data_IF_516528301131
#
_entry.id   IF_516528301131
#
_cell.length_a   1.000
_cell.length_b   1.000
_cell.length_c   1.000
_cell.angle_alpha   90.00
_cell.angle_beta   90.00
_cell.angle_gamma   90.00
#
_symmetry.space_group_name_H-M   'P 1'
#
loop_
_entity.id
_entity.type
_entity.pdbx_description
1 polymer ?
#
# COMPACT_ATOMS: atom_id res chain seq x y z
N UNK A 1 42.90 -13.60 -31.70
CA UNK A 1 43.05 -13.09 -30.24
C UNK A 1 41.80 -12.14 -29.87
N UNK A 2 41.77 -11.17 -31.14
CA UNK A 2 40.57 -9.93 -31.07
C UNK A 2 39.22 -10.43 -30.78
N UNK A 3 38.51 -11.51 -31.52
CA UNK A 3 37.57 -11.54 -31.55
C UNK A 3 36.65 -12.22 -30.26
N UNK A 4 37.38 -12.66 -28.70
CA UNK A 4 36.88 -13.41 -27.75
C UNK A 4 36.56 -11.44 -26.80
N UNK A 5 37.86 -10.85 -26.88
CA UNK A 5 37.36 -9.73 -25.91
C UNK A 5 36.10 -8.84 -26.24
N UNK A 6 35.38 -8.86 -27.67
CA UNK A 6 34.20 -8.36 -27.80
C UNK A 6 33.32 -8.92 -27.22
N UNK A 7 33.33 -10.63 -27.36
CA UNK A 7 32.15 -11.28 -27.04
C UNK A 7 32.11 -11.43 -24.99
N UNK A 8 33.14 -10.99 -24.41
CA UNK A 8 33.22 -11.22 -22.74
C UNK A 8 32.52 -9.45 -22.63
N UNK A 9 32.71 -8.28 -24.04
CA UNK A 9 32.15 -6.97 -23.51
C UNK A 9 30.98 -6.84 -23.19
N UNK A 10 30.04 -8.17 -24.29
CA UNK A 10 28.67 -7.83 -24.66
C UNK A 10 28.23 -8.68 -23.51
N UNK A 11 28.72 -9.45 -22.79
CA UNK A 11 28.17 -10.66 -21.58
C UNK A 11 28.50 -9.40 -19.92
N UNK A 12 29.20 -8.33 -20.15
CA UNK A 12 29.14 -8.10 -19.30
C UNK A 12 27.97 -6.83 -19.40
N UNK A 13 27.86 -6.10 -20.42
CA UNK A 13 26.81 -5.25 -20.52
C UNK A 13 25.07 -5.30 -20.50
N UNK A 14 25.15 -7.03 -20.33
CA UNK A 14 23.78 -7.75 -20.06
C UNK A 14 23.34 -8.01 -18.63
N UNK A 15 24.21 -7.62 -17.67
CA UNK A 15 23.82 -7.68 -16.03
C UNK A 15 23.93 -5.96 -15.31
N UNK A 16 23.16 -4.83 -16.12
CA UNK A 16 22.41 -4.26 -15.16
C UNK A 16 21.15 -4.49 -14.12
N UNK A 17 22.03 -5.22 -13.10
CA UNK A 17 20.90 -5.80 -12.33
C UNK A 17 20.42 -3.79 -11.63
N UNK A 18 19.28 -3.28 -12.01
CA UNK A 18 18.38 -2.47 -11.71
C UNK A 18 18.24 -2.99 -9.68
N UNK A 19 19.40 -2.28 -9.24
CA UNK A 19 19.02 -2.20 -7.94
C UNK A 19 17.76 -1.46 -7.54
N UNK A 20 16.57 -2.77 -6.84
CA UNK A 20 15.61 -2.25 -6.14
C UNK A 20 15.93 -1.31 -5.47
N UNK A 21 14.67 -0.41 -5.88
CA UNK A 21 15.18 1.24 -4.42
C UNK A 21 14.38 0.34 -2.60
N UNK A 22 14.91 0.89 -2.37
CA UNK A 22 14.53 0.51 -0.88
C UNK A 22 12.88 1.35 -0.58
N UNK A 23 11.88 0.76 -0.24
CA UNK A 23 10.74 1.29 0.29
C UNK A 23 10.44 2.60 1.16
N UNK A 24 11.70 2.27 2.08
CA UNK A 24 12.10 3.24 3.19
C UNK A 24 12.08 5.21 2.44
N UNK A 25 13.02 4.56 0.99
CA UNK A 25 13.37 6.09 0.54
C UNK A 25 11.84 6.28 -0.06
N UNK A 26 11.04 5.60 0.20
CA UNK A 26 9.62 6.91 -0.51
C UNK A 26 9.06 7.72 0.77
N UNK A 27 8.68 9.02 0.11
CA UNK A 27 8.77 10.15 0.93
C UNK A 27 7.03 10.09 0.52
N UNK A 28 6.64 10.39 -0.82
CA UNK A 28 4.89 10.40 -1.06
C UNK A 28 4.41 9.16 -1.67
N UNK A 29 3.47 8.83 -2.00
CA UNK A 29 3.57 7.52 -3.01
C UNK A 29 1.85 8.23 -3.34
N UNK A 30 1.07 7.91 -4.21
CA UNK A 30 -0.39 8.17 -4.87
C UNK A 30 -0.42 6.74 -5.73
N UNK A 31 -2.15 6.27 -4.85
CA UNK A 31 -2.20 5.39 -6.17
C UNK A 31 -3.71 5.15 -6.21
N UNK A 32 -4.61 4.50 -6.88
CA UNK A 32 -6.08 4.41 -6.70
C UNK A 32 -6.24 2.74 -6.37
N UNK A 33 -7.32 2.69 -5.43
CA UNK A 33 -7.82 1.69 -4.87
C UNK A 33 -9.11 1.47 -5.07
N UNK A 34 -9.39 -0.03 -5.40
CA UNK A 34 -10.48 -0.50 -5.69
C UNK A 34 -10.72 -1.32 -4.25
N UNK A 35 -11.51 -1.40 -3.31
CA UNK A 35 -12.16 -2.06 -2.11
C UNK A 35 -12.96 -2.31 -2.02
N UNK A 36 -12.93 -4.03 -1.59
CA UNK A 36 -13.77 -5.10 -1.62
C UNK A 36 -14.05 -5.49 -0.23
N UNK A 37 -14.96 -5.26 -0.26
CA UNK A 37 -15.41 -5.86 1.37
C UNK A 37 -16.65 -6.69 1.55
N UNK A 38 -16.28 -8.29 2.28
CA UNK A 38 -17.60 -9.08 2.54
C UNK A 38 -17.77 -8.86 4.19
N UNK A 39 -18.64 -8.28 4.44
CA UNK A 39 -19.19 -8.21 6.14
C UNK A 39 -20.68 -8.49 6.61
N UNK A 40 -20.47 -9.52 7.55
CA UNK A 40 -21.98 -10.50 7.42
C UNK A 40 -23.29 -10.46 6.14
N UNK A 41 -22.43 -11.61 4.91
CA UNK A 41 -22.89 -11.40 3.90
C UNK A 41 -23.20 -10.30 2.88
N UNK A 42 -23.17 -8.66 3.19
CA UNK A 42 -23.14 -8.21 2.26
C UNK A 42 -21.68 -7.78 1.42
N UNK A 43 -21.96 -7.17 0.21
CA UNK A 43 -20.78 -7.16 -0.38
C UNK A 43 -20.25 -5.67 -0.55
N UNK A 44 -19.48 -4.69 -0.50
CA UNK A 44 -19.04 -3.83 -1.02
C UNK A 44 -17.90 -3.40 -1.84
N UNK A 45 -18.18 -2.44 -2.32
CA UNK A 45 -17.01 -2.17 -3.75
C UNK A 45 -17.04 -0.58 -3.21
N UNK A 46 -15.83 0.24 -2.67
CA UNK A 46 -15.38 1.45 -2.60
C UNK A 46 -14.17 1.70 -3.69
N UNK A 47 -14.28 2.78 -4.36
CA UNK A 47 -12.83 3.24 -5.08
C UNK A 47 -12.52 4.77 -4.59
N UNK A 48 -11.40 4.50 -4.56
CA UNK A 48 -10.77 6.19 -3.73
C UNK A 48 -9.47 6.34 -4.05
N UNK A 49 -8.87 7.41 -4.30
CA UNK A 49 -7.76 8.08 -4.86
C UNK A 49 -6.84 8.40 -3.26
N UNK A 50 -5.69 7.74 -3.50
CA UNK A 50 -4.77 7.83 -1.67
C UNK A 50 -3.79 8.68 -2.60
N UNK A 51 -3.71 10.11 -1.91
CA UNK A 51 -1.81 10.65 -1.85
C UNK A 51 -1.25 10.45 -0.25
N UNK A 52 -0.81 9.68 0.02
CA UNK A 52 0.06 9.20 1.20
C UNK A 52 1.44 9.95 1.48
N UNK A 53 1.81 10.58 2.18
CA UNK A 53 2.72 11.34 3.11
C UNK A 53 3.83 10.56 3.93
N UNK A 54 4.25 9.42 3.97
CA UNK A 54 4.76 9.13 4.98
C UNK A 54 5.60 9.57 5.71
N UNK A 55 5.51 9.03 6.86
CA UNK A 55 5.15 7.82 7.20
C UNK A 55 3.49 7.94 8.14
N UNK A 56 3.16 9.73 8.28
CA UNK A 56 1.98 10.00 8.92
C UNK A 56 0.54 10.90 8.56
N UNK A 57 0.53 11.40 7.20
CA UNK A 57 -0.29 11.82 6.19
C UNK A 57 -0.80 11.17 5.45
N UNK A 58 -2.35 11.23 5.48
CA UNK A 58 -3.28 10.10 4.37
C UNK A 58 -4.25 11.13 3.70
N UNK A 59 -4.11 11.40 2.79
CA UNK A 59 -5.18 12.11 1.70
C UNK A 59 -5.78 10.94 1.31
N UNK A 60 -7.35 10.72 1.54
CA UNK A 60 -8.27 9.64 0.45
C UNK A 60 -9.13 10.28 -0.11
N UNK A 61 -9.47 10.57 -1.70
CA UNK A 61 -11.00 10.91 -2.21
C UNK A 61 -11.75 9.73 -2.57
N UNK A 62 -12.65 9.45 -2.43
CA UNK A 62 -13.72 8.65 -2.72
C UNK A 62 -14.11 8.60 -3.99
N UNK A 63 -14.40 8.29 -5.14
CA UNK A 63 -14.62 8.27 -6.58
C UNK A 63 -15.67 7.36 -6.98
N UNK A 64 -16.02 5.99 -6.27
CA UNK A 64 -17.12 5.66 -6.27
C UNK A 64 -18.03 4.65 -4.69
N UNK A 65 -18.76 4.68 -4.98
CA UNK A 65 -20.43 4.88 -5.63
C UNK A 65 -20.00 6.46 -5.53
N UNK A 66 -21.28 6.39 -6.33
CA UNK A 66 -21.75 8.04 -6.79
C UNK A 66 -22.29 8.76 -5.68
N UNK A 67 -22.90 7.63 -4.81
CA UNK A 67 -23.91 8.16 -3.43
C UNK A 67 -22.20 9.09 -2.33
N UNK A 68 -21.18 8.56 -2.56
CA UNK A 68 -19.92 9.29 -1.78
C UNK A 68 -18.76 9.98 -2.72
N UNK A 69 -19.37 9.60 -3.81
CA UNK A 69 -18.17 10.30 -4.66
C UNK A 69 -17.75 11.88 -4.01
N UNK A 70 -16.11 12.09 -4.36
CA UNK A 70 -16.28 13.46 -3.69
C UNK A 70 -15.90 13.67 -2.58
N UNK A 71 -16.27 12.61 -1.36
CA UNK A 71 -15.81 12.92 -0.09
C UNK A 71 -14.24 12.64 0.16
N UNK A 72 -13.74 13.53 0.87
CA UNK A 72 -12.68 13.19 0.86
C UNK A 72 -12.18 13.76 2.56
N UNK A 73 -11.28 12.89 3.14
CA UNK A 73 -10.61 12.54 4.09
C UNK A 73 -9.31 12.83 4.19
N UNK A 74 -8.77 13.41 5.51
CA UNK A 74 -7.32 14.30 6.08
C UNK A 74 -7.07 13.36 6.98
N UNK A 75 -6.09 12.00 7.05
CA UNK A 75 -5.70 11.79 8.45
C UNK A 75 -4.18 12.17 8.71
N UNK A 76 -3.77 13.12 9.73
CA UNK A 76 -2.89 13.29 10.36
C UNK A 76 -2.41 12.58 11.67
N UNK A 77 -2.07 11.26 11.58
CA UNK A 77 -1.36 10.31 12.58
C UNK A 77 -0.17 11.33 13.79
N UNK A 78 0.39 12.06 13.59
CA UNK A 78 1.40 13.09 14.18
C UNK A 78 0.08 13.63 15.18
N UNK A 79 -0.52 14.16 14.66
CA UNK A 79 -1.53 14.78 16.03
C UNK A 79 -2.92 13.59 16.40
N UNK A 80 -2.58 12.74 15.91
CA UNK A 80 -4.29 12.42 16.05
C UNK A 80 -5.75 13.07 15.32
N UNK A 81 -5.36 13.54 14.01
CA UNK A 81 -6.42 14.06 13.66
C UNK A 81 -7.21 13.95 12.37
N UNK A 82 -8.56 13.60 12.12
CA UNK A 82 -9.04 13.53 11.05
C UNK A 82 -10.00 14.45 10.70
N UNK A 83 -9.84 15.06 9.35
CA UNK A 83 -10.47 15.81 8.68
C UNK A 83 -11.62 15.42 7.44
N UNK A 84 -12.41 15.23 7.92
CA UNK A 84 -13.58 14.53 6.56
C UNK A 84 -14.35 15.64 5.97
N UNK A 85 -14.66 16.16 4.48
CA UNK A 85 -15.09 16.42 3.86
C UNK A 85 -16.40 15.94 3.21
N UNK A 86 -17.85 16.44 3.47
CA UNK A 86 -18.86 15.87 3.07
C UNK A 86 -19.55 16.72 1.90
N UNK A 87 -18.86 16.51 0.22
CA UNK A 87 -19.66 17.50 -0.67
C UNK A 87 -21.03 17.28 -0.37
N UNK A 88 -22.08 16.48 -0.43
CA UNK A 88 -23.56 16.50 -0.35
C UNK A 88 -24.20 17.56 0.97
N UNK A 89 -23.43 17.41 1.50
CA UNK A 89 -24.02 18.32 3.05
C UNK A 89 -23.34 19.81 3.27
N UNK A 90 -22.14 19.90 2.17
CA UNK A 90 -20.95 21.17 1.79
C UNK A 90 -20.59 20.91 3.19
N UNK A 91 -19.63 20.10 4.29
CA UNK A 91 -20.15 19.88 5.42
C UNK A 91 -18.58 19.68 5.55
N UNK A 92 -17.34 20.28 6.90
CA UNK A 92 -16.17 19.97 6.43
C UNK A 92 -16.62 19.66 8.71
N UNK A 93 -15.74 18.42 8.72
CA UNK A 93 -16.03 17.82 10.34
C UNK A 93 -14.46 17.47 10.38
N UNK A 94 -13.90 18.05 11.75
CA UNK A 94 -13.25 17.12 12.17
C UNK A 94 -13.16 16.78 13.47
N UNK A 95 -12.58 15.44 13.49
CA UNK A 95 -12.74 14.43 14.70
C UNK A 95 -11.19 13.92 14.73
N UNK A 96 -11.10 12.70 16.23
CA UNK A 96 -9.92 12.08 15.83
C UNK A 96 -9.68 10.77 15.52
N UNK A 97 -8.97 10.40 15.32
CA UNK A 97 -9.05 8.66 14.29
C UNK A 97 -9.21 8.05 15.46
N UNK A 98 -9.83 7.32 14.81
CA UNK A 98 -10.22 5.97 15.45
C UNK A 98 -9.52 4.56 14.51
N UNK A 99 -9.52 3.58 15.96
CA UNK A 99 -8.19 2.86 15.71
C UNK A 99 -8.39 1.93 14.42
N UNK A 100 -9.80 1.61 13.71
CA UNK A 100 -10.41 0.97 12.81
C UNK A 100 -9.71 1.35 11.51
N UNK A 101 -9.86 2.57 11.31
CA UNK A 101 -9.43 3.44 10.15
C UNK A 101 -8.36 3.72 9.92
N UNK A 102 -7.17 2.93 10.66
CA UNK A 102 -5.96 3.24 10.32
C UNK A 102 -4.99 1.34 9.80
N UNK A 103 -6.08 0.73 9.19
CA UNK A 103 -5.89 -0.30 8.83
C UNK A 103 -4.35 -0.60 7.61
N UNK A 104 -4.91 0.60 6.37
CA UNK A 104 -3.84 0.82 5.20
C UNK A 104 -2.87 1.54 5.93
N UNK A 105 -2.84 2.34 6.48
CA UNK A 105 -1.27 2.90 7.31
C UNK A 105 -0.59 2.18 7.79
N UNK A 106 -1.36 1.42 9.14
CA UNK A 106 -0.66 0.60 9.87
C UNK A 106 0.39 -0.90 8.68
N UNK A 107 -0.54 -0.89 7.34
CA UNK A 107 0.09 -1.94 6.54
C UNK A 107 1.11 -2.03 5.74
N UNK A 108 1.13 -0.35 5.27
CA UNK A 108 2.27 0.56 4.75
C UNK A 108 3.18 0.27 5.47
N UNK A 109 3.36 1.51 6.73
CA UNK A 109 4.31 1.34 7.47
C UNK A 109 4.92 0.08 7.60
N UNK A 110 4.28 -1.29 8.35
CA UNK A 110 4.49 -2.69 8.72
C UNK A 110 5.20 -2.96 7.01
N UNK A 111 4.59 -2.89 6.17
CA UNK A 111 5.98 -3.51 4.87
C UNK A 111 6.86 -2.68 4.78
N UNK A 112 7.17 -1.66 5.26
CA UNK A 112 8.48 -1.06 4.59
C UNK A 112 9.28 -1.34 5.86
N UNK A 113 8.52 -1.16 7.31
CA UNK A 113 9.63 -1.99 8.48
C UNK A 113 10.08 -3.27 7.87
N UNK A 114 9.45 -4.18 7.79
CA UNK A 114 9.84 -5.46 7.32
C UNK A 114 10.49 -5.77 6.24
N UNK A 115 10.62 -4.76 5.30
CA UNK A 115 11.36 -4.69 4.04
C UNK A 115 12.42 -4.22 4.25
N UNK A 116 12.86 -3.34 5.59
CA UNK A 116 14.23 -2.89 5.65
C UNK A 116 14.79 -3.61 7.01
N UNK A 117 14.12 -4.24 7.53
CA UNK A 117 14.72 -4.97 8.72
C UNK A 117 14.65 -6.32 8.74
N UNK A 118 13.85 -7.27 7.97
CA UNK A 118 13.91 -8.87 8.13
C UNK A 118 14.01 -9.27 6.47
N UNK A 119 15.67 -9.59 6.78
CA UNK A 119 16.18 -10.02 5.32
C UNK A 119 15.20 -10.90 4.82
N UNK A 120 14.60 -11.80 5.51
CA UNK A 120 14.12 -12.94 4.82
C UNK A 120 13.12 -12.68 4.18
N UNK A 121 11.98 -11.35 4.79
CA UNK A 121 10.92 -10.90 4.17
C UNK A 121 11.64 -10.06 2.77
N UNK A 122 12.32 -9.23 3.29
CA UNK A 122 12.98 -8.54 2.27
C UNK A 122 13.55 -9.49 1.19
N UNK A 123 14.29 -10.40 1.21
CA UNK A 123 14.65 -11.41 -0.18
C UNK A 123 13.27 -11.67 -0.81
N UNK A 124 11.94 -12.09 -0.27
CA UNK A 124 10.52 -12.84 -0.53
C UNK A 124 10.56 -11.27 -1.36
N UNK A 125 10.12 -10.26 -0.85
CA UNK A 125 9.74 -9.18 -1.47
C UNK A 125 10.10 -8.98 -2.56
N UNK A 126 11.32 -8.84 -2.92
CA UNK A 126 12.19 -8.54 -4.07
C UNK A 126 12.40 -9.58 -4.87
N UNK A 127 11.45 -10.66 -4.86
CA UNK A 127 11.34 -11.84 -5.47
C UNK A 127 10.04 -11.81 -6.00
N UNK A 128 9.21 -10.75 -5.71
CA UNK A 128 7.73 -10.60 -5.42
C UNK A 128 6.69 -12.09 -5.23
N UNK A 129 7.62 -12.53 -4.41
CA UNK A 129 6.89 -14.44 -3.75
C UNK A 129 5.31 -13.51 -2.96
N UNK A 130 4.39 -13.94 -3.04
CA UNK A 130 3.15 -13.69 -1.70
C UNK A 130 3.77 -14.05 -0.88
N UNK A 131 3.42 -13.10 -0.15
CA UNK A 131 4.13 -12.96 1.80
C UNK A 131 2.88 -12.58 2.58
N UNK A 132 2.69 -12.78 4.24
CA UNK A 132 1.87 -12.55 4.82
C UNK A 132 2.29 -12.13 6.12
N UNK A 133 1.27 -10.74 6.91
CA UNK A 133 2.16 -9.85 7.64
C UNK A 133 0.99 -9.62 8.49
N UNK A 134 1.35 -9.67 9.72
CA UNK A 134 0.39 -9.98 11.00
C UNK A 134 0.96 -8.10 11.50
N UNK A 135 -0.43 -7.55 11.11
CA UNK A 135 -0.47 -5.93 11.03
C UNK A 135 -0.31 -5.24 12.88
N UNK A 136 -1.38 -6.50 13.28
CA UNK A 136 -1.68 -6.97 14.99
C UNK A 136 -2.24 -7.84 15.50
N UNK A 137 -2.68 -7.93 16.77
CA UNK A 137 -3.22 -9.70 17.35
C UNK A 137 -4.10 -9.53 16.19
N UNK A 138 -5.34 -9.24 15.48
CA UNK A 138 -6.02 -10.10 15.13
C UNK A 138 -5.99 -9.46 13.21
N UNK A 139 -5.23 -8.65 13.04
CA UNK A 139 -5.35 -7.53 11.62
C UNK A 139 -4.04 -8.44 10.57
N UNK A 140 -4.58 -9.72 9.88
CA UNK A 140 -2.94 -10.09 8.62
C UNK A 140 -3.83 -9.08 7.33
N UNK A 141 -2.41 -9.43 6.82
CA UNK A 141 -2.09 -8.62 5.43
C UNK A 141 -1.55 -9.63 4.37
N UNK A 142 -1.97 -10.54 3.60
CA UNK A 142 -1.62 -11.29 2.58
C UNK A 142 -1.25 -10.32 1.16
N UNK A 143 -0.30 -10.31 0.97
CA UNK A 143 0.27 -9.52 -0.13
C UNK A 143 0.30 -10.86 -1.32
N UNK A 144 -0.29 -10.64 -2.39
CA UNK A 144 -0.79 -11.67 -3.24
C UNK A 144 0.01 -11.44 -4.53
N UNK A 145 0.04 -10.02 -5.32
CA UNK A 145 0.62 -9.56 -6.13
C UNK A 145 1.10 -8.57 -5.80
N UNK A 146 2.35 -7.81 -7.29
CA UNK A 146 3.33 -7.02 -7.06
C UNK A 146 3.29 -5.95 -8.56
N UNK A 147 3.84 -5.00 -8.12
CA UNK A 147 3.91 -4.27 -9.57
C UNK A 147 5.22 -3.42 -9.18
N UNK A 148 5.91 -3.06 -10.53
CA UNK A 148 7.34 -1.75 -10.00
C UNK A 148 6.88 -0.70 -10.51
N UNK A 149 7.15 0.19 -9.93
CA UNK A 149 7.00 1.40 -10.59
C UNK A 149 7.97 2.47 -10.13
N UNK A 150 8.82 3.48 -10.89
CA UNK A 150 10.05 3.39 -11.44
C UNK A 150 11.21 3.16 -10.12
N UNK A 151 11.29 1.79 -10.72
CA UNK A 151 12.18 0.96 -9.52
C UNK A 151 11.73 0.82 -8.36
N UNK A 152 10.96 0.53 -7.64
CA UNK A 152 10.25 0.10 -6.68
C UNK A 152 9.36 -0.88 -6.80
N UNK A 153 9.41 -1.88 -6.10
CA UNK A 153 8.63 -2.61 -5.93
C UNK A 153 7.34 -2.38 -4.78
N UNK A 154 5.66 -2.07 -5.69
CA UNK A 154 4.81 -2.10 -4.44
C UNK A 154 3.79 -3.55 -4.51
N UNK A 155 3.27 -3.72 -3.47
CA UNK A 155 1.85 -4.03 -3.56
C UNK A 155 0.75 -3.68 -4.35
N UNK A 156 0.46 -4.82 -5.26
CA UNK A 156 -0.78 -4.40 -6.19
C UNK A 156 -1.97 -5.09 -5.77
N UNK A 157 -2.42 -6.38 -5.27
CA UNK A 157 -3.11 -6.72 -4.42
C UNK A 157 -3.14 -7.42 -3.13
N UNK A 158 -3.99 -6.88 -2.27
CA UNK A 158 -3.86 -7.40 -1.01
C UNK A 158 -4.93 -7.98 -0.44
N UNK A 159 -5.04 -9.02 0.07
CA UNK A 159 -6.16 -9.58 1.04
C UNK A 159 -5.87 -8.65 2.42
N UNK A 160 -7.07 -8.14 3.05
CA UNK A 160 -6.97 -8.09 4.44
C UNK A 160 -7.71 -9.50 5.22
N UNK A 161 -7.30 -9.82 6.54
CA UNK A 161 -8.14 -11.06 7.17
C UNK A 161 -8.19 -9.98 8.53
N UNK A 162 -9.51 -10.61 9.16
CA UNK A 162 -9.42 -10.19 10.53
C UNK A 162 -9.81 -11.16 11.59
N UNK A 163 -9.21 -11.75 12.26
CA UNK A 163 -9.16 -13.05 13.22
C UNK A 163 -9.08 -14.51 12.42
N UNK A 164 -8.34 -14.32 11.09
CA UNK A 164 -8.19 -15.26 9.90
C UNK A 164 -9.15 -15.44 8.86
N UNK A 165 -10.43 -14.53 9.34
CA UNK A 165 -11.36 -14.46 8.30
C UNK A 165 -11.37 -13.30 7.44
N UNK A 166 -11.27 -13.54 5.64
CA UNK A 166 -11.27 -12.47 4.30
C UNK A 166 -12.40 -11.56 5.07
N UNK A 167 -11.90 -10.05 5.38
CA UNK A 167 -12.99 -9.17 5.08
C UNK A 167 -13.03 -8.08 4.17
N UNK A 168 -11.57 -8.13 3.34
CA UNK A 168 -11.19 -7.51 2.37
C UNK A 168 -10.61 -7.36 1.49
N UNK A 169 -10.05 -7.07 0.06
CA UNK A 169 -9.34 -7.11 -1.23
C UNK A 169 -9.01 -5.50 -1.49
N UNK A 170 -8.33 -5.53 -1.81
CA UNK A 170 -7.39 -4.09 -2.42
C UNK A 170 -6.22 -4.38 -3.11
#
# INVERSE_FOLDING_TARGET
MKKYLVLLFILIQGLVFSATKSLSDIKTLKFDVVEKTNIKSKKREISYKIDFILPNKIKKEVTAPELNKGEIYIYDYSKNKKVVYLPMFNEVKETQIVDDENRIIKAINKIIEEEKENKEFSKNYNAKKPQSLNIDEQVTVDILSYIEVEGYILPEVVDIKDSGTKVGNI
#
